data_IF_652710397518
#
_entry.id   IF_652710397518
#
_cell.length_a   1.000
_cell.length_b   1.000
_cell.length_c   1.000
_cell.angle_alpha   90.00
_cell.angle_beta   90.00
_cell.angle_gamma   90.00
#
_symmetry.space_group_name_H-M   'P 1'
#
loop_
_entity.id
_entity.type
_entity.pdbx_description
1 polymer ?
#
# COMPACT_ATOMS: atom_id res chain seq x y z
N UNK A 1 24.81 20.74 -16.13
CA UNK A 1 23.18 20.66 -15.92
C UNK A 1 22.56 19.34 -15.58
N UNK A 2 22.03 19.27 -14.14
CA UNK A 2 21.34 18.19 -13.20
C UNK A 2 20.22 17.76 -14.37
N UNK A 3 20.38 16.56 -14.78
CA UNK A 3 19.10 16.31 -15.97
C UNK A 3 18.48 15.49 -14.11
N UNK A 4 17.16 16.09 -14.53
CA UNK A 4 16.23 14.92 -13.28
C UNK A 4 15.72 13.89 -14.10
N UNK A 5 16.18 12.89 -13.27
CA UNK A 5 15.97 11.42 -13.79
C UNK A 5 14.24 11.52 -13.89
N UNK A 6 14.00 10.52 -14.61
CA UNK A 6 12.44 10.37 -15.27
C UNK A 6 11.98 9.41 -14.66
N UNK A 7 10.47 9.17 -14.05
CA UNK A 7 9.98 7.41 -13.67
C UNK A 7 8.64 7.56 -14.20
N UNK A 8 8.40 6.64 -14.54
CA UNK A 8 6.98 5.78 -14.84
C UNK A 8 6.32 5.00 -13.82
N UNK A 9 5.35 5.00 -13.39
CA UNK A 9 4.64 4.24 -12.45
C UNK A 9 3.96 3.50 -13.21
N UNK A 10 4.08 1.86 -12.99
CA UNK A 10 3.12 1.00 -13.61
C UNK A 10 2.27 0.22 -13.08
N UNK A 11 1.19 -0.23 -13.63
CA UNK A 11 -0.10 -1.13 -12.88
C UNK A 11 0.45 -2.01 -11.36
N UNK A 12 -0.08 -1.72 -10.80
CA UNK A 12 0.70 -2.67 -9.30
C UNK A 12 0.05 -4.13 -9.80
N UNK A 13 0.87 -5.20 -9.14
CA UNK A 13 0.36 -6.56 -9.57
C UNK A 13 0.09 -7.10 -7.97
N UNK A 14 -1.42 -7.77 -8.50
CA UNK A 14 -1.94 -8.51 -6.81
C UNK A 14 -1.17 -9.92 -6.83
N UNK A 15 -0.04 -10.04 -6.20
CA UNK A 15 0.72 -11.08 -6.15
C UNK A 15 0.29 -12.09 -5.16
N UNK A 16 -0.36 -11.13 -4.23
CA UNK A 16 -0.85 -12.16 -3.09
C UNK A 16 -2.58 -12.55 -3.80
N UNK A 17 -2.85 -12.65 -4.74
CA UNK A 17 -3.97 -13.32 -5.43
C UNK A 17 -5.49 -12.71 -4.79
N UNK A 18 -5.27 -11.62 -3.97
CA UNK A 18 -6.52 -11.26 -2.95
C UNK A 18 -7.41 -11.37 -4.31
N UNK A 19 -9.09 -11.73 -4.07
CA UNK A 19 -9.86 -11.30 -4.62
C UNK A 19 -10.35 -9.90 -4.12
N UNK A 20 -10.83 -9.20 -5.45
CA UNK A 20 -11.31 -7.47 -5.33
C UNK A 20 -10.16 -6.35 -5.38
N UNK A 21 -8.96 -7.03 -4.74
CA UNK A 21 -7.60 -6.27 -5.30
C UNK A 21 -7.38 -5.63 -6.30
N UNK A 22 -8.15 -6.01 -7.41
CA UNK A 22 -8.08 -5.63 -8.73
C UNK A 22 -9.41 -4.85 -9.10
N UNK A 23 -9.90 -3.71 -7.70
CA UNK A 23 -11.20 -3.08 -8.28
C UNK A 23 -10.62 -2.01 -8.77
N UNK A 24 -11.25 -1.13 -9.43
CA UNK A 24 -10.86 0.19 -10.08
C UNK A 24 -10.53 1.20 -8.97
N UNK A 25 -11.25 1.49 -8.11
CA UNK A 25 -11.04 2.40 -7.08
C UNK A 25 -9.72 1.82 -6.27
N UNK A 26 -9.27 0.20 -5.88
CA UNK A 26 -8.45 0.31 -5.27
C UNK A 26 -6.97 0.36 -6.05
N UNK A 27 -7.06 -0.06 -7.48
CA UNK A 27 -6.11 0.73 -8.41
C UNK A 27 -5.59 2.16 -8.82
N UNK A 28 -7.29 2.82 -8.48
CA UNK A 28 -6.51 4.09 -8.72
C UNK A 28 -6.20 4.73 -7.44
N UNK A 29 -6.45 3.99 -6.09
CA UNK A 29 -5.83 4.38 -4.99
C UNK A 29 -4.72 4.08 -5.05
N UNK A 30 -4.01 3.13 -4.92
CA UNK A 30 -2.56 2.48 -5.21
C UNK A 30 -1.63 3.42 -6.22
N UNK A 31 -2.32 4.11 -7.53
CA UNK A 31 -1.61 4.75 -8.31
C UNK A 31 -1.19 6.14 -7.47
N UNK A 32 -2.92 6.80 -6.64
CA UNK A 32 -2.55 7.54 -6.32
C UNK A 32 -1.22 7.61 -5.06
N UNK A 33 -1.24 6.85 -4.10
CA UNK A 33 -0.19 7.05 -2.89
C UNK A 33 1.32 7.09 -3.71
N UNK A 34 1.00 6.13 -4.77
CA UNK A 34 2.44 6.06 -5.37
C UNK A 34 3.04 7.30 -6.12
N UNK A 35 2.08 7.98 -6.86
CA UNK A 35 2.10 9.23 -7.39
C UNK A 35 2.88 10.29 -6.39
N UNK A 36 1.84 10.07 -5.20
CA UNK A 36 2.51 11.62 -3.91
C UNK A 36 4.06 11.03 -3.80
N UNK A 37 4.20 9.71 -3.38
CA UNK A 37 5.52 9.80 -3.28
C UNK A 37 6.38 10.07 -3.79
N UNK A 38 6.50 9.38 -5.33
CA UNK A 38 7.13 10.29 -6.44
C UNK A 38 7.17 11.60 -6.26
N UNK A 39 6.24 11.85 -6.43
CA UNK A 39 6.11 13.39 -6.47
C UNK A 39 6.95 14.19 -5.35
N UNK A 40 6.78 13.59 -4.24
CA UNK A 40 7.74 14.27 -3.24
C UNK A 40 9.28 13.83 -3.05
N UNK A 41 9.68 12.98 -4.21
CA UNK A 41 11.19 12.50 -4.49
C UNK A 41 11.69 13.56 -5.55
N UNK A 42 12.95 12.76 -5.72
CA UNK A 42 13.83 13.78 -6.61
C UNK A 42 13.77 13.20 -8.35
N UNK A 43 12.43 12.46 -8.61
CA UNK A 43 12.03 11.84 -9.70
C UNK A 43 11.04 12.92 -10.22
N UNK A 44 11.00 12.89 -12.02
CA UNK A 44 9.96 13.22 -12.42
C UNK A 44 8.95 12.59 -13.01
N UNK A 45 8.15 12.84 -12.83
CA UNK A 45 7.21 11.77 -13.01
C UNK A 45 6.30 12.21 -14.66
N UNK A 46 6.43 10.87 -15.40
CA UNK A 46 6.22 10.66 -17.01
C UNK A 46 5.62 9.23 -17.40
N UNK A 47 4.61 9.99 -18.02
CA UNK A 47 3.71 8.47 -18.83
C UNK A 47 4.40 7.86 -19.27
N UNK A 48 5.56 8.04 -20.34
CA UNK A 48 6.15 6.84 -21.58
C UNK A 48 7.37 7.72 -21.21
N UNK A 49 8.27 6.80 -21.64
CA UNK A 49 9.71 6.94 -22.56
C UNK A 49 10.82 7.17 -21.27
N UNK A 50 10.43 6.82 -20.01
CA UNK A 50 11.31 7.07 -18.75
C UNK A 50 12.75 6.57 -18.65
N UNK A 51 13.73 6.53 -17.63
CA UNK A 51 15.05 6.13 -17.01
C UNK A 51 14.62 5.08 -16.53
N UNK A 52 13.61 5.14 -15.24
CA UNK A 52 13.26 4.35 -14.55
C UNK A 52 11.82 3.69 -14.41
N UNK A 53 11.31 2.32 -14.47
CA UNK A 53 10.05 2.24 -13.82
C UNK A 53 9.64 2.07 -12.47
N UNK A 54 8.68 2.34 -12.33
CA UNK A 54 8.01 1.46 -10.27
C UNK A 54 7.16 0.95 -10.28
N UNK A 55 7.34 -0.09 -10.34
CA UNK A 55 6.42 -1.06 -9.65
C UNK A 55 6.04 -1.64 -8.41
N UNK A 56 4.37 -1.80 -8.19
CA UNK A 56 4.40 -2.29 -7.10
C UNK A 56 3.36 -3.28 -6.86
N UNK A 57 3.99 -4.03 -5.90
CA UNK A 57 3.16 -5.57 -5.71
C UNK A 57 3.00 -6.00 -4.62
N UNK A 58 2.20 -6.16 -4.02
CA UNK A 58 1.22 -6.65 -3.06
C UNK A 58 1.40 -8.01 -2.93
N UNK A 59 2.19 -8.22 -2.24
CA UNK A 59 2.77 -9.98 -1.56
C UNK A 59 1.88 -10.41 -0.48
N UNK A 60 1.24 -9.73 0.38
CA UNK A 60 0.23 -10.35 1.26
C UNK A 60 -0.82 -9.65 1.29
N UNK A 61 -1.92 -9.69 1.65
CA UNK A 61 -3.44 -9.07 2.36
C UNK A 61 -3.88 -9.81 3.49
N UNK A 62 -4.25 -9.68 4.80
CA UNK A 62 -4.82 -10.33 5.48
C UNK A 62 -5.38 -10.06 6.47
N UNK A 63 -6.06 -10.26 7.54
CA UNK A 63 -6.94 -9.67 8.38
C UNK A 63 -7.04 -10.57 10.08
N UNK A 64 -5.41 -10.81 10.31
CA UNK A 64 -5.94 -11.84 11.38
C UNK A 64 -6.48 -11.13 12.66
N UNK A 65 -7.04 -12.03 13.37
CA UNK A 65 -8.33 -11.51 14.35
C UNK A 65 -7.54 -12.33 15.92
N UNK A 66 -7.56 -11.50 16.54
CA UNK A 66 -7.31 -11.41 17.96
C UNK A 66 -8.00 -11.31 18.98
N UNK A 67 -8.70 -11.75 19.89
CA UNK A 67 -9.51 -12.37 21.17
C UNK A 67 -9.30 -11.72 22.03
N UNK A 68 -9.11 -11.40 22.94
CA UNK A 68 -8.83 -11.19 24.46
C UNK A 68 -10.31 -10.90 25.18
N UNK A 69 -10.00 -11.98 26.33
CA UNK A 69 -11.17 -12.05 27.35
C UNK A 69 -10.61 -11.43 28.73
N UNK A 70 -11.18 -10.00 29.32
CA UNK A 70 -10.80 -9.33 30.61
C UNK A 70 -11.89 -9.93 31.31
N UNK A 71 -11.35 -10.41 32.38
CA UNK A 71 -11.79 -10.80 33.47
C UNK A 71 -13.50 -11.93 33.63
N UNK A 72 -13.52 -12.50 32.28
CA UNK A 72 -14.25 -13.37 31.81
C UNK A 72 -15.72 -12.53 31.89
N UNK A 73 -15.74 -10.86 31.76
CA UNK A 73 -16.82 -10.31 31.51
C UNK A 73 -16.52 -9.59 30.09
N UNK A 74 -15.66 -9.55 29.64
CA UNK A 74 -15.57 -8.58 28.52
C UNK A 74 -14.90 -8.84 28.04
N UNK A 75 -15.42 -9.25 26.13
CA UNK A 75 -14.44 -9.78 25.37
C UNK A 75 -14.46 -8.72 24.13
N UNK A 76 -12.79 -8.67 24.22
CA UNK A 76 -12.30 -7.81 23.00
C UNK A 76 -11.85 -8.12 21.76
N UNK A 77 -11.97 -8.09 20.79
CA UNK A 77 -11.83 -8.26 19.12
C UNK A 77 -10.88 -7.56 18.64
N UNK A 78 -9.43 -7.69 18.13
CA UNK A 78 -9.13 -6.85 17.32
C UNK A 78 -8.87 -7.17 16.07
N UNK A 79 -9.25 -6.53 15.21
CA UNK A 79 -9.33 -7.18 13.64
C UNK A 79 -8.36 -6.03 13.55
N UNK A 80 -6.84 -6.70 12.91
CA UNK A 80 -6.06 -6.43 11.99
C UNK A 80 -5.31 -6.13 10.65
N UNK A 81 -5.63 -5.32 9.78
CA UNK A 81 -5.58 -5.62 9.22
C UNK A 81 -4.17 -5.29 8.33
N UNK A 82 -3.01 -5.82 7.53
CA UNK A 82 -1.78 -6.32 7.41
C UNK A 82 -2.09 -6.34 5.86
N UNK A 83 -0.86 -5.45 5.57
CA UNK A 83 -0.65 -5.49 3.70
C UNK A 83 0.94 -5.14 3.77
N UNK A 84 1.51 -5.97 3.20
CA UNK A 84 2.75 -6.31 2.35
C UNK A 84 3.14 -5.97 0.89
N UNK A 85 3.92 -5.11 0.87
CA UNK A 85 4.21 -4.65 -0.52
C UNK A 85 5.90 -4.35 -0.88
N UNK A 86 5.80 -5.25 -1.97
CA UNK A 86 7.32 -4.58 -2.68
C UNK A 86 7.03 -3.79 -3.61
N UNK A 87 8.11 -2.72 -3.80
CA UNK A 87 7.78 -1.67 -4.78
C UNK A 87 9.29 -2.12 -5.33
N UNK A 88 9.39 -2.50 -6.37
CA UNK A 88 10.65 -2.20 -7.20
C UNK A 88 10.92 -0.90 -8.40
N UNK A 89 11.94 -0.66 -8.28
CA UNK A 89 12.60 0.70 -9.35
C UNK A 89 13.55 -0.07 -10.18
N UNK A 90 13.36 -0.51 -11.42
CA UNK A 90 14.05 -0.38 -12.36
C UNK A 90 14.90 0.63 -13.15
N UNK A 91 15.82 0.12 -13.58
CA UNK A 91 16.53 1.20 -13.83
C UNK A 91 17.02 0.77 -15.60
N UNK A 92 15.76 1.61 -16.81
CA UNK A 92 15.73 0.87 -17.80
C UNK A 92 17.23 0.61 -18.74
N UNK A 93 18.28 1.53 -18.29
CA UNK A 93 19.49 1.62 -18.76
C UNK A 93 20.52 0.54 -18.42
N UNK A 94 20.30 0.24 -17.25
CA UNK A 94 21.41 -0.85 -16.83
C UNK A 94 20.88 -1.95 -16.55
N UNK A 95 19.76 -1.79 -16.18
CA UNK A 95 18.77 -2.98 -16.22
C UNK A 95 18.71 -3.68 -14.33
N UNK A 96 19.45 -2.85 -13.65
CA UNK A 96 19.18 -3.04 -12.37
C UNK A 96 18.00 -2.52 -11.66
N UNK A 97 17.64 -3.53 -10.98
CA UNK A 97 16.23 -3.66 -9.83
C UNK A 97 16.86 -3.31 -8.74
N UNK A 98 16.33 -1.97 -7.90
CA UNK A 98 16.16 -1.76 -6.29
C UNK A 98 15.02 -2.29 -5.66
N UNK A 99 14.73 -2.67 -4.92
CA UNK A 99 13.12 -3.42 -4.24
C UNK A 99 13.17 -2.98 -2.40
N UNK A 100 12.08 -2.23 -2.48
CA UNK A 100 11.92 -1.96 -1.40
C UNK A 100 10.57 -2.47 -0.46
N UNK A 101 10.87 -3.13 0.80
CA UNK A 101 9.52 -3.36 0.84
C UNK A 101 8.86 -2.64 2.42
N UNK A 102 7.62 -3.20 2.65
CA UNK A 102 6.74 -2.25 3.00
C UNK A 102 5.75 -3.03 3.74
N UNK A 103 5.56 -2.74 4.75
CA UNK A 103 4.31 -2.99 5.64
C UNK A 103 3.72 -2.21 6.33
N UNK A 104 2.08 -2.11 6.48
CA UNK A 104 1.10 -1.70 6.92
C UNK A 104 0.37 -1.93 7.29
N UNK A 105 -0.16 -1.77 8.65
CA UNK A 105 -1.25 -2.28 9.72
C UNK A 105 -2.40 -1.39 9.81
N UNK A 106 -3.43 -1.86 10.09
CA UNK A 106 -4.16 -0.47 10.97
C UNK A 106 -5.26 -1.89 11.58
N UNK A 107 -4.88 -1.57 13.07
CA UNK A 107 -5.70 -1.92 14.18
C UNK A 107 -7.20 -1.32 13.64
N UNK A 108 -8.33 -2.25 14.28
CA UNK A 108 -9.63 -1.80 14.46
C UNK A 108 -10.01 -2.93 15.78
N UNK A 109 -10.54 -1.98 17.03
CA UNK A 109 -11.54 -2.86 17.90
C UNK A 109 -12.85 -2.66 17.72
N UNK A 110 -13.34 -3.90 17.83
CA UNK A 110 -14.34 -4.18 17.93
C UNK A 110 -14.92 -4.12 19.39
N UNK A 111 -16.01 -3.33 19.97
CA UNK A 111 -16.82 -3.70 21.12
C UNK A 111 -17.81 -4.66 20.97
N UNK A 112 -18.04 -4.93 21.62
CA UNK A 112 -19.04 -6.07 21.80
C UNK A 112 -20.82 -5.32 21.68
N UNK A 113 -20.44 -3.98 21.68
CA UNK A 113 -21.90 -3.30 21.61
C UNK A 113 -22.69 -2.98 20.12
N UNK A 114 -21.66 -3.71 19.02
CA UNK A 114 -22.30 -3.93 17.75
C UNK A 114 -22.15 -2.79 16.90
N UNK A 115 -21.36 -2.31 16.79
CA UNK A 115 -20.99 -1.50 16.10
C UNK A 115 -21.25 -1.18 14.49
N UNK A 116 -22.20 -0.71 14.00
CA UNK A 116 -22.17 -0.70 12.74
C UNK A 116 -20.87 0.25 11.82
N UNK A 117 -20.45 -0.23 11.07
CA UNK A 117 -19.09 0.39 9.88
C UNK A 117 -20.34 1.65 8.64
N UNK A 118 -20.28 2.67 8.60
CA UNK A 118 -20.31 3.23 7.76
C UNK A 118 -19.16 2.72 6.69
N UNK A 119 -19.78 2.28 5.24
CA UNK A 119 -19.16 1.52 4.52
C UNK A 119 -18.60 3.24 2.98
N UNK A 120 -19.08 4.11 3.32
CA UNK A 120 -19.14 4.97 2.52
C UNK A 120 -17.42 5.46 2.52
N UNK A 121 -16.79 5.29 3.15
CA UNK A 121 -15.75 5.78 4.14
C UNK A 121 -14.33 6.06 2.34
N UNK A 122 -14.22 7.24 2.00
CA UNK A 122 -13.43 7.73 1.19
C UNK A 122 -11.21 6.15 1.34
N UNK A 123 -11.64 5.91 -0.03
CA UNK A 123 -10.58 4.55 0.24
C UNK A 123 -9.48 5.21 1.36
N UNK A 124 -8.78 6.19 1.06
CA UNK A 124 -7.42 6.69 1.83
C UNK A 124 -7.58 6.61 3.02
N UNK A 125 -9.00 6.68 4.02
CA UNK A 125 -9.62 6.52 5.04
C UNK A 125 -10.35 5.68 5.36
N UNK A 126 -10.58 4.60 4.37
CA UNK A 126 -10.52 3.05 4.44
C UNK A 126 -9.29 2.08 5.28
N UNK A 127 -9.69 1.24 6.21
CA UNK A 127 -8.88 0.55 6.70
C UNK A 127 -7.62 0.03 5.89
N UNK A 128 -8.03 -0.89 4.56
CA UNK A 128 -7.23 -1.21 3.45
C UNK A 128 -5.89 0.12 2.79
N UNK A 129 -6.89 1.25 2.35
CA UNK A 129 -6.07 2.42 1.71
C UNK A 129 -5.69 2.98 3.00
N UNK A 130 -5.62 3.00 4.45
CA UNK A 130 -4.40 3.20 5.29
C UNK A 130 -3.21 2.21 5.63
N UNK A 131 -3.85 1.31 5.04
CA UNK A 131 -2.35 0.34 5.39
C UNK A 131 -1.90 0.00 4.33
N UNK A 132 -2.27 0.26 2.57
CA UNK A 132 -1.61 0.57 1.31
C UNK A 132 -0.69 1.55 1.98
N UNK A 133 -1.52 2.81 2.49
CA UNK A 133 -0.47 4.16 2.42
C UNK A 133 0.77 3.98 2.91
N UNK A 134 0.59 3.00 3.98
CA UNK A 134 1.64 3.22 5.24
C UNK A 134 2.69 2.31 4.38
N UNK A 135 2.29 0.96 3.86
CA UNK A 135 3.06 -0.13 2.95
C UNK A 135 3.74 0.83 1.89
N UNK A 136 2.87 1.34 1.21
CA UNK A 136 3.89 2.20 -0.12
C UNK A 136 4.52 3.04 0.56
N UNK A 137 4.50 3.81 1.37
CA UNK A 137 5.27 5.10 1.84
C UNK A 137 6.59 4.38 2.64
N UNK A 138 6.55 3.33 3.44
CA UNK A 138 8.02 2.24 3.82
C UNK A 138 8.50 1.32 2.93
N UNK A 139 8.18 1.54 1.99
CA UNK A 139 8.77 0.58 0.48
C UNK A 139 9.43 1.59 -0.03
N UNK A 140 8.79 2.85 -0.44
CA UNK A 140 9.34 3.62 -1.53
C UNK A 140 10.69 4.24 -0.87
N UNK A 141 10.27 4.65 0.70
CA UNK A 141 11.90 5.55 1.45
C UNK A 141 12.80 4.24 1.08
N UNK A 142 13.07 3.39 1.32
CA UNK A 142 13.79 2.63 1.06
C UNK A 142 14.38 2.30 -0.13
N UNK A 143 13.90 3.01 -1.50
CA UNK A 143 14.60 2.90 -2.60
C UNK A 143 14.59 4.65 -3.48
N UNK A 144 13.38 5.50 -3.09
CA UNK A 144 13.83 6.55 -3.53
C UNK A 144 14.09 7.62 -2.53
#
# INVERSE_FOLDING_TARGET
ELQVPTLTINNFVNQAEVEGLEDTRIFLGITNILTENVMDSRYDLVENESDFELTARVVYLGRPRKSTTILGLFRRETTTTEVRVVVDLLNKKTGVVKSGNGVGTIDREISSTGFQINEELPFDRSELGGALKEAIGNAVQEIL
#
